data_IF_978258101050
#
_entry.id   IF_978258101050
#
_cell.length_a   1.000
_cell.length_b   1.000
_cell.length_c   1.000
_cell.angle_alpha   90.00
_cell.angle_beta   90.00
_cell.angle_gamma   90.00
#
_symmetry.space_group_name_H-M   'P 1'
#
loop_
_entity.id
_entity.type
_entity.pdbx_description
1 polymer ?
#
# COMPACT_ATOMS: atom_id res chain seq x y z
N UNK A 1 -16.67 9.69 0.68
CA UNK A 1 -15.12 9.48 0.87
C UNK A 1 -15.27 7.63 1.71
N UNK A 2 -14.44 7.15 1.16
CA UNK A 2 -14.57 5.45 1.62
C UNK A 2 -13.53 5.35 2.00
N UNK A 3 -13.66 4.63 3.25
CA UNK A 3 -12.57 3.87 3.73
C UNK A 3 -12.40 2.63 3.71
N UNK A 4 -11.24 2.20 3.37
CA UNK A 4 -11.65 1.07 2.00
C UNK A 4 -10.91 -0.10 3.41
N UNK A 5 -11.07 -1.23 3.85
CA UNK A 5 -10.79 -1.63 4.72
C UNK A 5 -9.40 -3.03 4.25
N UNK A 6 -9.13 -3.21 3.59
CA UNK A 6 -8.87 -4.24 2.62
C UNK A 6 -8.66 -4.18 1.73
N UNK A 7 -7.15 -4.49 1.22
CA UNK A 7 -6.60 -4.77 -0.62
C UNK A 7 -5.73 -5.34 -0.65
N UNK A 8 -5.14 -6.49 -1.25
CA UNK A 8 -4.37 -6.86 -1.63
C UNK A 8 -2.56 -6.33 -3.02
N UNK A 9 -3.41 -4.97 -2.54
CA UNK A 9 -1.91 -4.34 -3.54
C UNK A 9 -0.38 -4.46 -3.50
N UNK A 10 -0.33 -4.71 -2.02
CA UNK A 10 1.25 -4.85 -1.94
C UNK A 10 1.89 -5.76 -2.70
N UNK A 11 1.17 -6.84 -2.67
CA UNK A 11 1.16 -8.03 -3.43
C UNK A 11 1.09 -7.55 -5.24
N UNK A 12 0.78 -7.29 -5.61
CA UNK A 12 0.71 -6.20 -6.90
C UNK A 12 1.88 -5.76 -7.13
N UNK A 13 2.11 -4.35 -6.54
CA UNK A 13 3.18 -3.70 -5.90
C UNK A 13 4.66 -4.35 -6.20
N UNK A 14 4.79 -5.54 -5.30
CA UNK A 14 5.95 -6.60 -5.34
C UNK A 14 6.11 -7.13 -6.44
N UNK A 15 5.18 -7.73 -7.25
CA UNK A 15 5.80 -8.67 -8.56
C UNK A 15 6.14 -7.29 -9.79
N UNK A 16 5.19 -5.97 -9.48
CA UNK A 16 5.48 -5.26 -10.64
C UNK A 16 7.00 -4.56 -10.20
N UNK A 17 7.38 -4.16 -8.86
CA UNK A 17 8.79 -3.58 -8.33
C UNK A 17 9.60 -4.52 -8.79
N UNK A 18 9.44 -5.94 -8.73
CA UNK A 18 10.01 -7.08 -9.35
C UNK A 18 10.92 -6.96 -10.52
N UNK A 19 10.02 -6.61 -12.03
CA UNK A 19 10.13 -6.34 -13.12
C UNK A 19 10.49 -5.28 -13.18
N UNK A 20 11.18 -4.20 -12.53
CA UNK A 20 11.77 -2.65 -12.81
C UNK A 20 10.82 -1.77 -12.50
N UNK A 21 9.62 -2.02 -13.10
CA UNK A 21 8.81 -0.97 -12.45
C UNK A 21 8.63 -0.08 -11.53
N UNK A 22 8.26 1.31 -11.31
CA UNK A 22 7.93 2.32 -10.59
C UNK A 22 7.04 2.78 -10.29
N UNK A 23 6.63 4.36 -9.66
CA UNK A 23 5.67 4.82 -9.44
C UNK A 23 4.22 4.00 -9.76
N UNK A 24 3.85 3.12 -9.01
CA UNK A 24 2.63 2.32 -9.59
C UNK A 24 1.21 2.66 -9.22
N UNK A 25 1.56 3.18 -7.73
CA UNK A 25 0.30 3.78 -7.04
C UNK A 25 -0.25 4.81 -8.04
N UNK A 26 0.49 6.06 -8.01
CA UNK A 26 0.06 7.24 -8.69
C UNK A 26 0.05 7.07 -10.23
N UNK A 27 0.49 5.71 -11.13
CA UNK A 27 0.27 6.02 -12.74
C UNK A 27 -0.97 4.88 -12.23
N UNK A 28 -1.18 4.65 -11.68
CA UNK A 28 -2.65 3.76 -11.47
C UNK A 28 -3.74 4.51 -10.72
N UNK A 29 -3.65 5.41 -10.21
CA UNK A 29 -4.68 6.46 -9.21
C UNK A 29 -5.79 6.24 -9.09
N UNK A 30 -6.68 6.40 -10.28
CA UNK A 30 -8.26 6.38 -10.94
C UNK A 30 -8.74 4.92 -11.25
N UNK A 31 -7.45 3.98 -11.23
CA UNK A 31 -8.18 2.56 -11.51
C UNK A 31 -8.29 1.73 -9.99
N UNK A 32 -7.22 1.86 -9.25
CA UNK A 32 -7.28 1.77 -7.71
C UNK A 32 -7.63 2.65 -6.56
N UNK A 33 -7.64 3.87 -6.68
CA UNK A 33 -8.98 4.67 -5.63
C UNK A 33 -10.04 5.26 -6.33
N UNK A 34 -10.02 5.87 -7.64
CA UNK A 34 -10.69 6.63 -8.76
C UNK A 34 -11.51 7.61 -7.69
N UNK A 35 -12.54 8.72 -7.67
CA UNK A 35 -12.83 9.52 -6.67
C UNK A 35 -13.53 9.06 -5.21
N UNK A 36 -14.05 8.02 -5.06
CA UNK A 36 -14.69 7.56 -4.08
C UNK A 36 -13.47 7.31 -2.79
N UNK A 37 -11.85 6.78 -3.29
CA UNK A 37 -11.88 6.06 -1.90
C UNK A 37 -10.44 7.03 -1.44
N UNK A 38 -10.62 7.31 -0.25
CA UNK A 38 -10.10 8.36 0.33
C UNK A 38 -9.14 7.95 1.70
N UNK A 39 -8.95 6.06 1.67
CA UNK A 39 -8.05 6.01 3.13
C UNK A 39 -8.30 4.19 2.28
N UNK A 40 -6.98 3.64 2.54
CA UNK A 40 -6.89 1.86 2.47
C UNK A 40 -5.68 1.53 3.61
N UNK A 41 -6.98 0.16 3.64
CA UNK A 41 -5.50 -0.86 4.17
C UNK A 41 -4.66 -1.64 3.75
N UNK A 42 -3.33 -1.23 3.03
CA UNK A 42 -2.54 -2.27 2.17
C UNK A 42 -2.36 -3.65 3.02
N UNK A 43 -3.00 -4.38 2.85
CA UNK A 43 -2.46 -6.06 3.34
C UNK A 43 -1.45 -6.45 3.30
N UNK A 44 -0.39 -7.40 3.95
CA UNK A 44 0.62 -7.67 3.65
C UNK A 44 0.23 -9.40 3.81
N UNK A 45 -0.42 -10.00 3.03
CA UNK A 45 -0.29 -11.56 2.40
C UNK A 45 0.62 -12.28 2.51
N UNK A 46 1.41 -13.41 2.78
CA UNK A 46 1.79 -14.05 2.27
C UNK A 46 1.52 -15.36 1.46
N UNK A 47 2.10 -15.34 0.24
CA UNK A 47 1.09 -16.48 -0.45
C UNK A 47 1.94 -18.03 0.01
N UNK A 48 1.19 -19.08 -0.42
CA UNK A 48 1.07 -20.08 -0.07
C UNK A 48 2.73 -20.75 0.07
N UNK A 49 3.20 -20.89 -1.63
CA UNK A 49 4.32 -21.37 -1.52
C UNK A 49 5.65 -20.45 -0.81
N UNK A 50 4.92 -19.46 -0.94
CA UNK A 50 6.38 -18.63 0.48
C UNK A 50 6.58 -18.43 1.77
N UNK A 51 5.72 -19.67 2.50
CA UNK A 51 5.11 -19.64 3.61
C UNK A 51 6.84 -20.15 4.40
N UNK A 52 7.85 -20.91 3.86
CA UNK A 52 8.74 -21.05 4.47
C UNK A 52 9.64 -19.64 4.60
N UNK A 53 9.44 -19.05 3.82
CA UNK A 53 10.31 -17.36 3.79
C UNK A 53 9.31 -16.52 4.34
N UNK A 54 8.19 -16.25 4.67
CA UNK A 54 7.10 -15.74 5.43
C UNK A 54 7.82 -13.96 5.76
N UNK A 55 8.44 -14.29 6.54
CA UNK A 55 8.81 -13.17 7.25
C UNK A 55 10.05 -12.19 5.97
N UNK A 56 10.93 -12.83 5.55
CA UNK A 56 11.29 -12.25 4.63
C UNK A 56 10.41 -11.31 3.10
N UNK A 57 9.82 -12.65 2.77
CA UNK A 57 8.54 -12.09 1.98
C UNK A 57 7.94 -10.57 2.04
N UNK A 58 7.29 -11.22 3.56
CA UNK A 58 6.63 -9.61 4.37
C UNK A 58 7.18 -8.45 4.37
N UNK A 59 8.80 -8.76 4.59
CA UNK A 59 9.39 -7.16 4.76
C UNK A 59 9.60 -6.67 3.33
N UNK A 60 9.82 -7.84 2.48
CA UNK A 60 10.51 -7.23 0.83
C UNK A 60 9.28 -6.66 0.59
N UNK A 61 8.13 -7.18 0.73
CA UNK A 61 6.30 -6.13 0.21
C UNK A 61 6.10 -5.28 0.61
N UNK A 62 6.33 -4.66 2.12
CA UNK A 62 6.85 -3.61 2.54
C UNK A 62 7.35 -2.89 2.36
N UNK A 63 8.61 -3.39 1.99
CA UNK A 63 10.02 -2.27 1.74
C UNK A 63 9.20 -1.89 -0.15
N UNK A 64 8.73 -2.81 -0.67
CA UNK A 64 8.23 -2.62 -1.75
C UNK A 64 7.36 -1.72 -1.81
N UNK A 65 6.19 -1.44 -0.94
CA UNK A 65 4.98 -0.44 -0.80
C UNK A 65 5.75 0.91 -0.38
N UNK A 66 6.65 0.76 0.34
CA UNK A 66 6.95 2.28 1.45
C UNK A 66 7.75 2.53 0.09
N UNK A 67 8.72 2.04 -0.61
CA UNK A 67 9.27 2.87 -2.17
C UNK A 67 8.61 3.24 -2.82
N UNK A 68 7.27 2.55 -3.33
CA UNK A 68 6.45 3.03 -4.13
C UNK A 68 5.73 4.00 -3.87
N UNK A 69 5.29 4.35 -2.41
CA UNK A 69 4.85 5.58 -1.93
C UNK A 69 5.55 6.53 -1.39
N UNK A 70 6.86 6.36 -1.50
CA UNK A 70 7.67 7.43 -1.25
C UNK A 70 8.16 8.46 -2.50
N UNK A 71 7.68 7.63 -3.94
CA UNK A 71 8.37 7.80 -5.30
C UNK A 71 6.55 8.96 -5.68
N UNK A 72 5.44 8.46 -4.57
CA UNK A 72 4.26 9.43 -5.03
C UNK A 72 4.25 10.68 -4.45
N UNK A 73 3.20 11.44 -5.32
CA UNK A 73 2.78 12.81 -4.23
C UNK A 73 1.27 12.49 -3.93
N UNK A 74 0.80 11.86 -4.42
CA UNK A 74 -0.60 11.50 -3.88
C UNK A 74 -0.82 10.32 -2.63
N UNK A 75 0.28 10.04 -2.24
CA UNK A 75 0.14 8.78 -0.92
C UNK A 75 0.66 9.11 -0.06
N UNK A 76 0.91 9.02 1.41
CA UNK A 76 1.41 8.81 2.46
C UNK A 76 0.80 7.39 3.91
N UNK A 77 2.05 6.69 3.95
CA UNK A 77 1.67 5.77 5.02
C UNK A 77 1.45 6.40 6.59
N UNK A 78 0.65 5.93 7.06
CA UNK A 78 0.03 6.33 8.03
C UNK A 78 -0.08 5.16 9.46
N UNK A 79 0.39 5.53 10.64
CA UNK A 79 -0.01 4.54 11.51
C UNK A 79 -0.84 5.15 12.84
N UNK A 80 -1.62 5.95 12.67
CA UNK A 80 -2.62 6.54 13.67
C UNK A 80 -3.47 7.38 13.21
N UNK A 81 -4.65 7.83 13.76
CA UNK A 81 -5.66 8.73 13.53
C UNK A 81 -5.08 10.19 13.09
N UNK A 82 -4.34 10.76 14.03
CA UNK A 82 -3.56 11.88 13.85
C UNK A 82 -2.94 12.55 12.55
N UNK A 83 -2.19 11.22 12.26
CA UNK A 83 -1.11 11.46 10.62
C UNK A 83 -2.24 11.08 9.73
N UNK A 84 -3.37 10.54 10.06
CA UNK A 84 -4.37 10.03 8.94
C UNK A 84 -5.13 11.37 8.71
N UNK A 85 -5.39 12.18 9.83
CA UNK A 85 -6.23 13.58 9.71
C UNK A 85 -5.30 14.58 8.73
N UNK A 86 -3.53 14.96 9.45
CA UNK A 86 -2.81 15.75 8.56
C UNK A 86 -2.70 15.49 7.26
N UNK A 87 -2.92 13.84 6.72
CA UNK A 87 -2.01 13.56 5.26
C UNK A 87 -3.69 13.95 4.39
N UNK A 88 -4.78 13.71 5.33
CA UNK A 88 -6.27 14.38 4.54
C UNK A 88 -6.09 15.49 4.20
N UNK A 89 -5.73 16.73 5.24
CA UNK A 89 -5.77 18.29 5.17
C UNK A 89 -5.13 18.63 4.07
N UNK A 90 -3.79 17.77 3.66
CA UNK A 90 -2.57 17.79 2.80
C UNK A 90 -3.02 17.51 1.47
N UNK A 91 -4.25 16.65 0.82
CA UNK A 91 -5.29 17.00 0.07
C UNK A 91 -4.85 15.19 -0.56
N UNK A 92 -3.67 14.34 0.57
CA UNK A 92 -3.49 13.27 -0.15
C UNK A 92 -4.04 12.16 0.07
N UNK A 93 -3.99 10.84 0.42
CA UNK A 93 -4.58 9.46 0.32
C UNK A 93 -3.41 8.68 1.60
N UNK A 94 -4.10 8.36 2.82
CA UNK A 94 -3.71 7.92 3.97
C UNK A 94 -3.70 6.67 3.58
N UNK A 95 -3.00 5.42 3.73
CA UNK A 95 -2.83 4.26 3.56
C UNK A 95 -2.28 3.65 4.88
N UNK A 96 -3.07 2.62 5.20
CA UNK A 96 -2.36 1.65 6.42
C UNK A 96 -1.83 0.78 6.21
N UNK A 97 -1.03 0.16 7.10
CA UNK A 97 -0.56 -1.25 6.96
C UNK A 97 -0.93 -2.39 7.57
N UNK A 98 -1.83 -3.49 7.25
CA UNK A 98 -2.77 -4.45 7.64
C UNK A 98 -1.50 -5.85 7.77
N UNK A 99 -1.78 -6.63 7.95
CA UNK A 99 -1.03 -7.62 7.92
C UNK A 99 -2.02 -9.17 8.04
N UNK A 100 -2.27 -10.12 7.08
CA UNK A 100 -3.16 -11.06 6.85
C UNK A 100 -2.22 -12.48 7.16
N UNK A 101 -2.55 -12.75 7.83
CA UNK A 101 -2.12 -14.25 8.09
C UNK A 101 -0.90 -13.58 9.43
N UNK A 102 -0.72 -14.24 10.52
CA UNK A 102 0.06 -14.77 11.25
C UNK A 102 0.70 -15.73 12.11
#
# INVERSE_FOLDING_TARGET
>A
MIFDAHSDLPAYIYEKRKKGERNILESNYQRFFGDFIGSRVMAIWTPSEKRNSALRYALEALNSLKNDVRESESFSIVKNHEEMREVLEKGRVPLWVGMEGG
#
